data_IF_545851678378
#
_entry.id   IF_545851678378
#
_cell.length_a   1.000
_cell.length_b   1.000
_cell.length_c   1.000
_cell.angle_alpha   90.00
_cell.angle_beta   90.00
_cell.angle_gamma   90.00
#
_symmetry.space_group_name_H-M   'P 1'
#
loop_
_entity.id
_entity.type
_entity.pdbx_description
1 polymer ?
#
# COMPACT_ATOMS: atom_id res chain seq x y z
N UNK A 1 25.44 5.94 -12.54
CA UNK A 1 24.42 7.30 -11.66
C UNK A 1 23.41 7.96 -12.71
N UNK A 2 22.11 7.73 -12.49
CA UNK A 2 20.90 8.49 -13.16
C UNK A 2 20.74 9.30 -11.78
N UNK A 3 20.90 10.35 -12.29
CA UNK A 3 19.77 11.65 -11.84
C UNK A 3 18.95 11.90 -11.93
N UNK A 4 18.14 12.51 -11.42
CA UNK A 4 16.36 12.70 -11.89
C UNK A 4 17.14 14.76 -12.40
N UNK A 5 16.95 14.26 -13.87
CA UNK A 5 16.66 15.87 -15.15
C UNK A 5 16.26 16.59 -14.76
N UNK A 6 16.37 17.54 -14.81
CA UNK A 6 15.19 18.99 -14.47
C UNK A 6 14.32 18.81 -15.43
N UNK A 7 12.94 18.81 -14.80
CA UNK A 7 11.76 19.10 -15.75
C UNK A 7 10.80 20.07 -14.40
N UNK A 8 11.13 20.95 -14.27
CA UNK A 8 10.06 21.42 -13.67
C UNK A 8 10.06 22.28 -12.06
N UNK A 9 10.11 23.45 -11.86
CA UNK A 9 10.15 24.04 -10.36
C UNK A 9 9.05 23.39 -9.45
N UNK A 10 9.63 22.55 -8.54
CA UNK A 10 8.83 21.81 -7.50
C UNK A 10 10.08 21.38 -5.98
N UNK A 11 10.33 22.38 -5.39
CA UNK A 11 11.03 21.96 -4.11
C UNK A 11 10.27 21.03 -2.98
N UNK A 12 10.78 19.64 -4.12
CA UNK A 12 10.49 18.60 -3.24
C UNK A 12 12.17 17.59 -3.24
N UNK A 13 13.08 17.56 -1.89
CA UNK A 13 14.38 16.99 -2.34
C UNK A 13 14.26 15.34 -3.30
N UNK A 14 14.79 15.66 -4.26
CA UNK A 14 14.74 14.31 -4.86
C UNK A 14 15.16 13.36 -3.97
N UNK A 15 15.13 11.93 -4.11
CA UNK A 15 15.35 10.67 -3.38
C UNK A 15 16.38 10.20 -4.07
N UNK A 16 18.09 9.56 -3.66
CA UNK A 16 18.72 8.86 -4.50
C UNK A 16 19.06 7.47 -3.55
N UNK A 17 18.92 6.71 -4.39
CA UNK A 17 19.22 5.22 -3.91
C UNK A 17 20.37 4.38 -4.75
N UNK A 18 21.19 4.05 -3.45
CA UNK A 18 22.33 2.90 -3.51
C UNK A 18 22.04 1.85 -3.36
N UNK A 19 22.84 0.65 -4.77
CA UNK A 19 22.78 -0.30 -3.88
C UNK A 19 24.11 -0.79 -3.33
N UNK A 20 23.58 -1.54 -2.21
CA UNK A 20 24.53 -1.98 -1.30
C UNK A 20 24.43 -4.01 -1.48
N UNK A 21 23.40 -4.49 -1.51
CA UNK A 21 23.59 -5.74 -1.73
C UNK A 21 22.73 -6.29 -2.35
N UNK A 22 22.99 -7.20 -3.47
CA UNK A 22 22.14 -8.45 -3.95
C UNK A 22 22.33 -10.11 -4.08
N UNK A 23 21.27 -10.39 -4.10
CA UNK A 23 21.32 -11.74 -4.06
C UNK A 23 20.32 -11.90 -4.99
N UNK A 24 20.72 -13.09 -5.73
CA UNK A 24 19.80 -14.19 -6.66
C UNK A 24 19.36 -15.58 -6.05
N UNK A 25 17.90 -15.86 -5.87
CA UNK A 25 18.10 -17.75 -5.47
C UNK A 25 16.64 -17.96 -6.51
N UNK A 26 16.61 -19.59 -6.29
CA UNK A 26 15.38 -19.84 -6.91
C UNK A 26 14.73 -20.18 -5.64
N UNK A 27 13.90 -20.59 -5.74
CA UNK A 27 12.67 -20.36 -4.61
C UNK A 27 11.01 -19.82 -4.95
N UNK A 28 10.44 -20.22 -3.97
CA UNK A 28 8.95 -19.41 -4.10
C UNK A 28 9.02 -18.01 -3.70
N UNK A 29 9.05 -16.83 -3.90
CA UNK A 29 8.74 -15.43 -2.94
C UNK A 29 7.50 -15.51 -1.94
N UNK A 30 8.23 -15.46 -0.69
CA UNK A 30 7.60 -14.81 0.20
C UNK A 30 6.89 -14.31 0.35
N UNK A 31 5.16 -14.71 -0.46
CA UNK A 31 3.98 -13.82 -0.65
C UNK A 31 3.55 -14.11 0.65
N UNK A 32 2.73 -13.09 1.65
CA UNK A 32 2.42 -12.98 2.84
C UNK A 32 4.01 -13.70 3.53
N UNK A 33 4.05 -12.79 4.20
CA UNK A 33 5.53 -12.96 5.57
C UNK A 33 3.99 -13.07 6.24
N UNK A 34 4.28 -14.62 6.93
CA UNK A 34 2.99 -14.62 7.95
C UNK A 34 3.52 -13.22 8.94
N UNK A 35 2.07 -12.07 9.22
CA UNK A 35 2.49 -11.34 9.19
C UNK A 35 3.26 -11.19 10.67
N UNK A 36 3.97 -10.66 10.83
CA UNK A 36 5.18 -10.62 11.37
C UNK A 36 3.86 -10.55 13.19
N UNK A 37 4.43 -11.30 14.23
CA UNK A 37 3.53 -11.07 15.39
C UNK A 37 3.85 -9.72 16.33
N UNK A 38 3.04 -8.32 15.43
CA UNK A 38 3.38 -7.03 15.88
C UNK A 38 2.18 -6.21 15.51
N UNK A 39 1.76 -5.34 16.14
CA UNK A 39 0.64 -4.42 16.02
C UNK A 39 -0.04 -4.48 14.26
N UNK A 40 -1.28 -4.28 14.18
CA UNK A 40 -1.88 -3.74 13.18
C UNK A 40 -1.27 -2.43 13.04
N UNK A 41 -1.53 -1.42 14.25
CA UNK A 41 -1.30 -0.05 13.43
C UNK A 41 -0.43 0.27 14.86
N UNK A 42 0.46 1.61 14.76
CA UNK A 42 0.83 2.56 15.98
C UNK A 42 0.59 3.81 15.46
N UNK A 43 0.52 4.89 16.53
CA UNK A 43 0.58 6.05 16.58
C UNK A 43 0.59 6.49 18.28
N UNK A 44 1.14 7.73 18.18
CA UNK A 44 1.31 8.37 19.21
C UNK A 44 1.80 7.79 20.72
N UNK A 45 2.51 6.33 20.66
CA UNK A 45 2.46 5.68 22.17
C UNK A 45 1.56 4.50 21.92
N UNK A 46 0.73 4.91 21.25
CA UNK A 46 -0.72 3.66 21.18
C UNK A 46 -0.26 2.39 20.12
N UNK A 47 -0.48 1.09 20.22
CA UNK A 47 -0.45 0.03 19.68
C UNK A 47 -1.84 -0.50 19.48
N UNK A 48 -2.54 -0.83 18.59
CA UNK A 48 -3.66 -1.60 17.69
C UNK A 48 -3.18 -3.19 17.73
N UNK A 49 -3.54 -4.23 18.72
CA UNK A 49 -3.40 -5.63 18.43
C UNK A 49 -4.74 -6.20 18.00
N UNK A 50 -4.40 -6.91 17.41
CA UNK A 50 -5.04 -8.20 16.69
C UNK A 50 -5.17 -9.57 17.29
N UNK A 51 -6.28 -10.17 17.64
CA UNK A 51 -6.31 -11.94 18.02
C UNK A 51 -7.79 -11.98 17.23
N UNK A 52 -7.72 -13.53 17.48
CA UNK A 52 -9.20 -14.41 17.17
C UNK A 52 -10.21 -13.47 17.80
N UNK A 53 -10.99 -13.25 17.20
CA UNK A 53 -12.68 -12.46 17.35
C UNK A 53 -12.11 -10.82 18.90
N UNK A 54 -11.45 -10.47 18.16
CA UNK A 54 -10.82 -9.08 19.26
C UNK A 54 -9.94 -8.58 19.07
N UNK A 55 -10.03 -7.16 18.90
CA UNK A 55 -8.96 -5.76 19.13
C UNK A 55 -8.71 -5.55 20.45
N UNK A 56 -7.37 -4.67 20.57
CA UNK A 56 -6.74 -4.65 21.85
C UNK A 56 -6.01 -3.36 21.09
N UNK A 57 -6.50 -2.23 22.20
CA UNK A 57 -5.35 -1.07 22.41
C UNK A 57 -4.30 -1.12 23.70
N UNK A 58 -3.60 -1.01 23.18
CA UNK A 58 -2.23 -1.15 24.72
C UNK A 58 -1.12 0.03 24.29
N UNK A 59 -0.38 0.99 25.27
CA UNK A 59 -0.23 1.93 25.36
C UNK A 59 1.41 1.25 25.46
N UNK A 60 2.22 2.31 25.50
CA UNK A 60 3.63 1.87 25.19
C UNK A 60 4.76 1.07 26.15
N UNK A 61 3.34 1.44 27.18
CA UNK A 61 4.47 0.15 28.86
C UNK A 61 3.80 -1.90 28.32
N UNK A 62 2.56 -1.74 27.63
CA UNK A 62 2.10 -2.78 27.08
C UNK A 62 0.68 -3.21 27.88
N UNK A 63 0.25 -2.29 28.44
CA UNK A 63 -0.78 -2.32 29.30
C UNK A 63 -1.95 -2.26 28.27
N UNK A 64 -3.17 -2.62 28.55
CA UNK A 64 -4.13 -2.73 28.05
C UNK A 64 -5.14 -1.52 28.32
N UNK A 65 -5.62 -0.84 27.43
CA UNK A 65 -6.26 0.36 27.88
C UNK A 65 -7.33 -0.27 27.33
N UNK A 66 -7.72 -0.62 26.42
CA UNK A 66 -9.45 -0.92 26.18
C UNK A 66 -9.43 -2.36 25.47
N UNK A 67 -10.58 -3.12 25.40
CA UNK A 67 -10.63 -4.79 24.58
C UNK A 67 -11.48 -4.44 23.42
N UNK A 68 -11.96 -4.39 22.14
CA UNK A 68 -13.32 -4.29 21.38
C UNK A 68 -13.20 -6.02 20.60
N UNK A 69 -14.40 -6.57 20.55
CA UNK A 69 -15.06 -7.63 20.16
C UNK A 69 -15.12 -7.27 18.36
N UNK A 70 -14.99 -8.25 17.89
CA UNK A 70 -14.91 -8.72 16.36
C UNK A 70 -15.10 -10.30 16.25
N UNK A 71 -15.17 -10.09 14.24
CA UNK A 71 -15.82 -11.39 13.82
C UNK A 71 -14.26 -11.48 12.88
N UNK A 72 -14.19 -12.70 13.30
CA UNK A 72 -12.64 -13.38 12.49
C UNK A 72 -11.38 -12.83 13.42
N UNK A 73 -10.60 -12.91 12.50
CA UNK A 73 -9.16 -12.00 12.59
C UNK A 73 -9.34 -11.09 12.11
N UNK A 74 -8.61 -9.98 13.08
CA UNK A 74 -8.08 -8.54 12.78
C UNK A 74 -6.83 -8.56 11.50
N UNK A 75 -7.24 -8.14 10.73
CA UNK A 75 -5.95 -7.93 9.21
C UNK A 75 -5.28 -6.75 8.90
N UNK A 76 -6.10 -5.59 8.81
CA UNK A 76 -5.78 -4.29 8.98
C UNK A 76 -6.06 -3.19 10.19
N UNK A 77 -5.30 -2.18 10.75
CA UNK A 77 -6.11 -1.42 11.83
C UNK A 77 -5.41 -0.20 10.96
N UNK A 78 -6.06 0.99 11.32
CA UNK A 78 -5.56 2.52 10.61
C UNK A 78 -6.45 3.66 11.37
N UNK A 79 -5.08 4.16 12.17
CA UNK A 79 -5.65 5.15 13.06
C UNK A 79 -5.50 6.92 12.24
N UNK A 80 -7.29 7.14 12.82
CA UNK A 80 -7.05 9.01 12.24
C UNK A 80 -7.70 9.79 12.69
N UNK A 81 -7.79 10.76 13.47
CA UNK A 81 -8.97 11.75 13.81
C UNK A 81 -9.18 10.91 15.11
N UNK A 82 -8.58 10.38 16.15
CA UNK A 82 -9.20 10.07 17.44
C UNK A 82 -10.12 8.68 16.83
N UNK A 83 -9.87 7.94 15.79
CA UNK A 83 -11.00 6.71 15.28
C UNK A 83 -9.91 5.37 15.01
N UNK A 84 -10.38 4.27 14.73
CA UNK A 84 -9.34 3.72 14.57
C UNK A 84 -10.63 2.12 13.43
N UNK A 85 -10.28 2.63 12.09
CA UNK A 85 -10.59 1.75 11.14
C UNK A 85 -9.91 0.34 11.63
N UNK A 86 -10.71 -1.27 11.85
CA UNK A 86 -10.00 -2.30 11.25
C UNK A 86 -11.35 -3.35 10.75
N UNK A 87 -9.90 -4.15 10.00
CA UNK A 87 -10.54 -4.95 8.96
C UNK A 87 -10.56 -6.37 9.47
N UNK A 88 -11.17 -7.43 9.07
CA UNK A 88 -11.01 -8.71 9.58
C UNK A 88 -10.55 -9.70 8.50
N UNK A 89 -10.62 -10.90 8.13
CA UNK A 89 -10.77 -11.70 7.62
C UNK A 89 -12.08 -12.96 7.37
N UNK A 90 -12.63 -12.18 8.06
CA UNK A 90 -14.06 -12.88 7.81
C UNK A 90 -15.16 -12.18 7.19
N UNK A 91 -14.96 -12.84 5.95
CA UNK A 91 -14.95 -12.29 4.56
C UNK A 91 -16.31 -13.37 4.03
N UNK A 92 -17.59 -12.52 3.48
CA UNK A 92 -18.28 -13.28 3.38
C UNK A 92 -18.01 -13.08 1.17
N UNK A 93 -18.57 -13.85 0.50
CA UNK A 93 -18.38 -14.23 -0.98
C UNK A 93 -19.37 -13.37 -1.73
N UNK A 94 -19.71 -12.28 -2.52
CA UNK A 94 -19.89 -11.95 -3.36
C UNK A 94 -19.73 -12.25 -4.77
N UNK A 95 -21.13 -11.85 -5.80
CA UNK A 95 -20.91 -11.87 -7.01
C UNK A 95 -19.61 -10.88 -7.95
N UNK A 96 -19.33 -9.93 -6.61
CA UNK A 96 -18.48 -9.12 -6.94
C UNK A 96 -17.41 -8.92 -7.00
N UNK A 97 -16.96 -9.58 -5.59
CA UNK A 97 -15.95 -9.95 -4.65
C UNK A 97 -15.97 -10.62 -3.25
N UNK A 98 -15.03 -10.14 -2.68
CA UNK A 98 -15.05 -10.88 -1.02
C UNK A 98 -15.46 -9.29 -0.46
N UNK A 99 -16.77 -9.19 0.72
CA UNK A 99 -16.65 -8.16 1.59
C UNK A 99 -16.86 -8.73 2.98
N UNK A 100 -16.07 -7.90 3.87
CA UNK A 100 -16.52 -8.20 5.79
C UNK A 100 -16.78 -7.22 6.74
N UNK A 101 -16.96 -7.51 7.35
CA UNK A 101 -17.22 -6.48 8.43
C UNK A 101 -15.63 -5.40 8.47
N UNK A 102 -16.07 -4.50 8.95
CA UNK A 102 -15.08 -3.90 9.16
C UNK A 102 -15.95 -2.56 10.65
N UNK A 103 -14.82 -2.35 11.53
CA UNK A 103 -15.10 -1.71 12.72
C UNK A 103 -14.31 -0.73 12.75
N UNK A 104 -15.26 0.20 12.93
CA UNK A 104 -14.97 2.26 13.18
C UNK A 104 -14.93 2.23 14.92
N UNK A 105 -13.91 2.32 15.71
CA UNK A 105 -13.75 2.40 16.97
C UNK A 105 -13.25 4.05 17.11
N UNK A 106 -13.80 4.18 18.30
CA UNK A 106 -13.18 4.80 18.77
C UNK A 106 -11.76 5.12 19.49
N UNK A 107 -10.84 5.61 19.31
CA UNK A 107 -9.05 5.42 20.09
C UNK A 107 -9.00 5.23 21.38
N UNK A 108 -9.93 6.04 22.26
CA UNK A 108 -9.90 6.58 23.58
C UNK A 108 -9.88 5.09 24.04
N UNK A 109 -11.61 4.36 24.22
CA UNK A 109 -12.32 3.97 24.85
C UNK A 109 -12.36 2.37 24.23
N UNK A 110 -12.42 2.35 22.80
CA UNK A 110 -12.84 0.88 22.16
C UNK A 110 -13.87 0.94 21.98
N UNK A 111 -15.04 2.27 22.37
CA UNK A 111 -16.26 2.15 21.79
C UNK A 111 -16.67 1.64 20.36
N UNK A 112 -17.42 0.97 19.63
CA UNK A 112 -18.30 1.35 18.17
C UNK A 112 -18.63 2.31 18.22
N UNK A 113 -18.33 2.88 17.01
CA UNK A 113 -18.74 3.85 16.37
C UNK A 113 -20.07 3.77 15.31
N UNK A 114 -19.02 2.84 14.34
CA UNK A 114 -19.80 2.30 13.32
C UNK A 114 -19.43 0.35 13.34
N UNK A 115 -20.40 0.14 12.48
CA UNK A 115 -19.99 -1.53 11.85
C UNK A 115 -20.17 -0.91 10.32
N UNK A 116 -19.24 -0.89 9.19
CA UNK A 116 -19.28 -0.58 8.18
C UNK A 116 -18.80 -2.46 7.41
N UNK A 117 -18.59 -2.12 5.94
CA UNK A 117 -18.29 -3.57 5.35
C UNK A 117 -16.98 -2.89 3.94
N UNK A 118 -16.31 -3.89 4.11
CA UNK A 118 -15.03 -3.77 3.31
C UNK A 118 -13.98 -4.68 3.14
N UNK A 119 -13.13 -5.29 2.52
CA UNK A 119 -12.09 -6.18 2.49
C UNK A 119 -10.61 -5.13 2.77
N UNK A 120 -10.93 -4.11 2.47
CA UNK A 120 -9.46 -3.29 2.38
C UNK A 120 -9.76 -1.86 3.14
N UNK A 121 -8.64 -1.55 3.84
CA UNK A 121 -8.92 -0.08 4.44
C UNK A 121 -7.95 0.75 3.87
N UNK A 122 -8.23 1.93 4.31
CA UNK A 122 -7.28 3.02 4.09
C UNK A 122 -7.38 4.31 5.02
N UNK A 123 -6.72 5.51 5.31
CA UNK A 123 -6.74 6.14 5.99
C UNK A 123 -6.61 7.86 5.17
N UNK A 124 -7.63 8.71 5.75
CA UNK A 124 -6.89 10.06 5.38
C UNK A 124 -6.98 10.94 6.53
N UNK A 125 -6.64 12.03 6.36
CA UNK A 125 -6.47 13.09 7.46
C UNK A 125 -7.58 13.83 8.05
N UNK A 126 -7.98 13.72 9.62
CA UNK A 126 -8.88 14.39 10.14
C UNK A 126 -9.96 13.35 10.37
N UNK A 127 -9.50 12.15 10.24
CA UNK A 127 -10.33 11.00 10.46
C UNK A 127 -11.53 10.57 9.69
N UNK A 128 -10.90 10.56 8.03
CA UNK A 128 -11.71 9.95 7.13
C UNK A 128 -10.99 8.63 7.03
N UNK A 129 -11.88 8.01 6.41
CA UNK A 129 -10.99 6.33 6.08
C UNK A 129 -12.12 6.19 4.46
N UNK A 130 -11.67 5.26 4.00
CA UNK A 130 -11.69 4.54 2.98
C UNK A 130 -11.87 2.63 3.38
N UNK A 131 -12.78 2.10 2.45
CA UNK A 131 -12.83 0.86 2.50
C UNK A 131 -13.36 0.49 1.11
N UNK A 132 -12.45 -0.93 0.41
CA UNK A 132 -12.85 -1.17 -0.57
C UNK A 132 -13.24 -2.52 -0.62
N UNK A 133 -13.86 -3.02 -1.80
CA UNK A 133 -14.17 -4.25 -2.04
C UNK A 133 -13.53 -4.54 -3.16
N UNK A 134 -12.35 -5.77 -3.34
CA UNK A 134 -11.59 -6.00 -4.15
C UNK A 134 -12.27 -7.32 -4.90
N UNK A 135 -12.47 -6.80 -6.07
CA UNK A 135 -13.69 -7.96 -7.18
C UNK A 135 -12.32 -8.47 -8.01
N UNK A 136 -13.38 -9.34 -8.87
CA UNK A 136 -12.13 -10.06 -9.98
C UNK A 136 -11.97 -8.84 -10.88
N UNK A 137 -12.40 -7.68 -11.20
CA UNK A 137 -12.26 -6.92 -12.01
C UNK A 137 -12.29 -5.43 -11.97
N UNK A 138 -13.27 -5.33 -10.99
CA UNK A 138 -13.28 -3.85 -10.33
C UNK A 138 -13.71 -4.09 -8.91
N UNK A 139 -12.75 -2.59 -8.35
CA UNK A 139 -12.76 -2.69 -6.90
C UNK A 139 -13.46 -0.94 -6.49
N UNK A 140 -15.09 -1.76 -5.86
CA UNK A 140 -15.71 -0.53 -5.56
C UNK A 140 -15.42 0.10 -4.00
N UNK A 141 -14.95 1.73 -4.09
CA UNK A 141 -14.18 2.08 -3.06
C UNK A 141 -15.35 2.69 -2.34
N UNK A 142 -15.66 3.20 -0.64
CA UNK A 142 -16.29 3.66 -0.22
C UNK A 142 -15.73 4.84 1.11
N UNK A 143 -15.88 6.41 1.12
CA UNK A 143 -15.06 7.02 2.08
C UNK A 143 -15.89 7.37 2.73
N UNK A 144 -15.97 6.97 4.14
CA UNK A 144 -16.41 7.74 5.43
C UNK A 144 -15.50 8.74 6.35
N UNK A 145 -16.54 9.58 7.04
CA UNK A 145 -16.14 10.03 7.71
C UNK A 145 -15.68 9.76 9.48
N UNK A 146 -15.39 10.45 10.15
CA UNK A 146 -15.29 10.19 11.20
C UNK A 146 -16.46 9.26 12.06
N UNK A 147 -17.47 9.55 11.83
CA UNK A 147 -18.59 9.25 12.97
C UNK A 147 -19.03 7.77 11.80
N UNK A 148 -18.81 7.57 10.75
CA UNK A 148 -18.76 6.40 10.24
C UNK A 148 -20.12 6.60 8.88
N UNK A 149 -20.50 7.68 8.49
CA UNK A 149 -20.94 8.49 7.30
C UNK A 149 -20.79 7.96 6.27
N UNK A 150 -21.54 8.06 5.23
CA UNK A 150 -20.79 7.31 3.75
C UNK A 150 -20.93 9.07 3.01
N UNK A 151 -19.39 9.37 3.01
CA UNK A 151 -19.13 10.75 2.31
C UNK A 151 -18.72 10.89 0.71
N UNK A 152 -18.72 9.49 0.28
CA UNK A 152 -18.62 9.54 -1.37
C UNK A 152 -18.31 7.97 -1.64
N UNK A 153 -18.15 7.77 -2.78
CA UNK A 153 -18.31 5.96 -3.42
C UNK A 153 -17.86 6.14 -4.71
N UNK A 154 -16.93 5.47 -5.28
CA UNK A 154 -15.86 5.21 -6.64
C UNK A 154 -15.72 3.81 -6.92
N UNK A 155 -15.23 3.73 -7.91
CA UNK A 155 -14.72 2.63 -8.38
C UNK A 155 -13.15 2.89 -9.00
N UNK A 156 -12.52 1.80 -8.09
CA UNK A 156 -11.12 2.24 -8.36
C UNK A 156 -10.27 1.20 -8.29
N UNK A 157 -9.22 0.66 -9.01
CA UNK A 157 -8.62 -0.45 -9.05
C UNK A 157 -6.94 -0.55 -8.36
N UNK A 158 -6.73 -1.52 -7.42
CA UNK A 158 -4.97 -1.57 -6.71
C UNK A 158 -4.79 -1.14 -5.60
N UNK A 159 -4.18 -0.38 -5.50
CA UNK A 159 -3.79 -0.36 -3.97
C UNK A 159 -3.50 1.02 -3.98
N UNK A 160 -3.96 1.06 -2.15
CA UNK A 160 -4.65 2.43 -1.69
C UNK A 160 -3.05 3.18 -0.98
N UNK A 161 -2.82 4.36 -1.60
CA UNK A 161 -1.72 4.60 -0.58
C UNK A 161 -1.70 6.06 -0.28
N UNK A 162 -1.79 5.87 0.89
CA UNK A 162 -2.16 7.43 1.77
C UNK A 162 -0.55 8.23 2.01
N UNK A 163 -1.28 9.36 1.83
CA UNK A 163 0.16 10.76 2.44
C UNK A 163 -0.82 11.69 2.36
N UNK A 164 -0.23 12.88 1.42
CA UNK A 164 -0.70 14.12 1.32
C UNK A 164 -1.76 14.35 0.23
N UNK A 165 -2.81 13.72 0.31
CA UNK A 165 -3.90 13.06 -0.72
C UNK A 165 -4.09 11.60 -0.82
N UNK A 166 -5.14 10.90 -1.46
CA UNK A 166 -5.77 10.04 -1.90
C UNK A 166 -4.75 9.35 -2.83
N UNK A 167 -4.08 8.72 -2.61
CA UNK A 167 -3.35 8.28 -4.37
C UNK A 167 -3.84 6.43 -4.15
N UNK A 168 -4.17 5.88 -5.45
CA UNK A 168 -4.09 4.57 -5.91
C UNK A 168 -3.42 4.43 -7.17
N UNK A 169 -2.48 3.21 -6.82
CA UNK A 169 -2.27 2.34 -7.86
C UNK A 169 -2.88 1.94 -8.98
N UNK A 170 -3.39 1.95 -9.64
CA UNK A 170 -4.59 1.23 -10.83
C UNK A 170 -4.13 0.50 -11.67
N UNK A 171 -4.73 -0.79 -11.36
CA UNK A 171 -3.96 -2.03 -12.13
C UNK A 171 -4.94 -2.24 -13.53
N UNK A 172 -4.66 -2.16 -14.67
CA UNK A 172 -6.11 -2.42 -15.49
C UNK A 172 -6.03 -3.61 -15.95
N UNK A 173 -6.47 -4.51 -15.99
CA UNK A 173 -6.57 -6.19 -16.32
C UNK A 173 -6.74 -6.41 -17.68
N UNK A 174 -7.75 -5.25 -18.18
CA UNK A 174 -8.09 -5.41 -19.12
C UNK A 174 -7.57 -4.86 -20.26
N UNK A 175 -6.37 -3.79 -20.09
CA UNK A 175 -5.61 -3.14 -20.82
C UNK A 175 -4.27 -3.84 -20.68
N UNK A 176 -3.56 -3.69 -22.11
CA UNK A 176 -2.11 -4.31 -22.00
C UNK A 176 -1.18 -2.77 -21.87
N UNK A 177 -1.81 -1.61 -21.16
CA UNK A 177 -1.33 -0.56 -21.13
C UNK A 177 -0.46 -0.23 -19.82
N UNK A 178 -0.84 -1.29 -18.48
CA UNK A 178 0.02 -1.44 -17.20
C UNK A 178 -0.96 -0.51 -16.36
N UNK A 179 0.15 -0.35 -14.75
CA UNK A 179 -1.15 0.22 -14.45
C UNK A 179 -0.65 1.59 -14.82
N UNK A 180 -1.03 2.56 -13.56
CA UNK A 180 -0.94 3.79 -13.19
C UNK A 180 -1.09 4.87 -11.76
N UNK A 181 -0.26 5.60 -11.32
CA UNK A 181 -0.74 6.26 -10.52
C UNK A 181 -1.99 7.24 -10.39
N UNK A 182 -2.55 7.25 -9.72
CA UNK A 182 -3.75 8.30 -9.88
C UNK A 182 -4.33 9.04 -8.37
N UNK A 183 -4.68 9.88 -8.47
CA UNK A 183 -5.01 11.23 -7.36
C UNK A 183 -6.73 10.79 -7.52
N UNK A 184 -7.23 10.18 -6.15
CA UNK A 184 -8.79 10.48 -6.31
C UNK A 184 -9.24 11.53 -5.25
N UNK A 185 -9.37 12.26 -6.32
CA UNK A 185 -10.63 13.55 -6.08
C UNK A 185 -12.10 13.67 -5.61
N UNK A 186 -12.74 14.41 -4.47
CA UNK A 186 -13.69 14.16 -4.06
C UNK A 186 -15.20 14.24 -5.36
N UNK A 187 -16.17 13.41 -5.26
CA UNK A 187 -16.65 13.27 -6.19
C UNK A 187 -16.62 12.06 -7.36
N UNK A 188 -15.46 11.70 -7.04
CA UNK A 188 -15.29 10.46 -8.23
C UNK A 188 -14.14 10.88 -9.07
N UNK A 189 -13.72 12.26 -9.20
CA UNK A 189 -12.76 12.54 -9.96
C UNK A 189 -11.59 12.21 -9.67
N UNK A 190 -10.78 11.98 -10.92
CA UNK A 190 -9.33 10.91 -10.93
C UNK A 190 -8.61 11.70 -11.67
N UNK A 191 -7.08 12.46 -10.70
CA UNK A 191 -6.23 12.99 -11.79
C UNK A 191 -5.11 11.73 -11.75
N UNK A 192 -5.04 11.58 -13.19
CA UNK A 192 -3.83 10.42 -13.81
C UNK A 192 -2.43 11.28 -13.42
N UNK A 193 -1.51 10.09 -12.83
CA UNK A 193 -0.35 10.26 -12.90
C UNK A 193 0.54 9.53 -14.49
N UNK A 194 1.74 8.99 -13.71
CA UNK A 194 2.09 8.43 -14.96
C UNK A 194 1.94 6.88 -15.00
N UNK A 195 1.56 6.72 -16.48
CA UNK A 195 1.59 5.39 -16.48
C UNK A 195 2.82 4.16 -15.77
N UNK A 196 2.85 3.23 -15.97
CA UNK A 196 3.70 1.82 -15.37
C UNK A 196 3.34 0.63 -16.08
N UNK A 197 4.69 0.12 -16.58
CA UNK A 197 5.06 -0.93 -17.55
C UNK A 197 4.14 -2.29 -16.92
N UNK A 198 4.04 -2.40 -15.76
CA UNK A 198 3.76 -3.71 -14.79
C UNK A 198 1.94 -3.33 -14.21
N UNK A 199 1.42 -4.66 -15.24
CA UNK A 199 0.27 -4.27 -14.96
C UNK A 199 -0.42 -4.85 -13.67
N UNK A 200 0.89 -5.18 -13.03
CA UNK A 200 0.42 -5.84 -11.55
C UNK A 200 1.18 -5.67 -10.73
N UNK A 201 1.85 -4.07 -10.47
CA UNK A 201 2.98 -3.63 -9.67
C UNK A 201 2.07 -3.40 -8.14
N UNK A 202 3.54 -3.84 -7.63
CA UNK A 202 3.39 -4.34 -6.05
C UNK A 202 3.08 -2.79 -5.53
N UNK A 203 2.84 -3.57 -3.90
CA UNK A 203 1.95 -2.87 -3.32
C UNK A 203 3.20 -1.81 -2.78
N UNK A 204 2.71 -0.36 -3.48
CA UNK A 204 3.69 1.03 -3.32
C UNK A 204 4.34 0.81 -1.72
N UNK A 205 5.21 1.89 -1.81
CA UNK A 205 5.66 2.38 -0.49
C UNK A 205 5.80 3.74 -0.59
N UNK A 206 4.90 4.81 0.75
CA UNK A 206 4.89 6.16 1.30
C UNK A 206 6.00 6.47 1.69
N UNK A 207 7.03 7.20 1.59
CA UNK A 207 7.90 7.98 2.43
C UNK A 207 7.01 9.34 2.84
N UNK A 208 8.08 9.83 3.90
CA UNK A 208 7.62 10.44 5.48
C UNK A 208 6.91 12.26 4.29
N UNK A 209 7.80 12.73 3.11
CA UNK A 209 7.47 13.37 2.55
C UNK A 209 6.49 13.40 1.57
N UNK A 210 5.68 12.18 1.65
CA UNK A 210 4.70 11.90 0.87
C UNK A 210 5.09 11.22 -0.27
N UNK A 211 6.80 11.19 -0.88
CA UNK A 211 6.93 10.39 -1.94
C UNK A 211 6.71 9.15 -2.07
N UNK A 212 6.15 8.58 -3.05
CA UNK A 212 5.61 7.35 -3.04
C UNK A 212 6.80 6.32 -3.75
N UNK A 213 7.01 5.22 -3.31
CA UNK A 213 8.17 4.65 -4.29
C UNK A 213 7.33 3.16 -4.57
N UNK A 214 7.75 2.88 -6.03
CA UNK A 214 6.56 2.30 -7.14
C UNK A 214 7.67 1.23 -7.74
N UNK A 215 7.57 0.07 -8.09
CA UNK A 215 8.60 -1.20 -8.58
C UNK A 215 7.95 -1.34 -9.61
N UNK A 216 8.58 -1.20 -11.17
CA UNK A 216 7.47 -0.70 -11.86
C UNK A 216 8.47 -2.00 -13.12
N UNK A 217 7.86 -2.77 -12.76
CA UNK A 217 8.37 -4.18 -13.83
C UNK A 217 10.05 -3.96 -14.03
N UNK A 218 10.99 -3.96 -12.51
CA UNK A 218 12.13 -4.05 -12.02
C UNK A 218 12.54 -2.86 -12.37
N UNK A 219 11.78 -1.87 -12.75
CA UNK A 219 12.39 -0.44 -12.33
C UNK A 219 11.49 0.40 -11.19
N UNK A 220 12.78 0.88 -10.11
CA UNK A 220 12.31 1.51 -8.98
C UNK A 220 11.79 2.99 -9.48
N UNK A 221 11.13 3.62 -9.35
CA UNK A 221 10.63 5.00 -9.35
C UNK A 221 10.14 5.38 -8.36
N UNK A 222 10.37 6.99 -8.12
CA UNK A 222 9.25 7.87 -7.01
C UNK A 222 8.68 8.64 -7.94
N UNK A 223 7.62 8.91 -7.62
CA UNK A 223 6.33 9.49 -7.68
C UNK A 223 6.25 10.71 -6.64
N UNK A 224 5.92 12.00 -6.95
CA UNK A 224 6.21 12.94 -5.69
C UNK A 224 4.51 12.97 -5.90
N UNK A 225 4.46 14.42 -4.84
CA UNK A 225 2.61 15.01 -4.44
C UNK A 225 2.11 15.56 -5.55
N UNK A 226 2.65 15.78 -6.65
CA UNK A 226 2.10 16.20 -8.00
C UNK A 226 1.93 15.41 -9.15
N UNK A 227 2.19 13.71 -8.63
CA UNK A 227 2.30 13.04 -9.97
C UNK A 227 3.40 13.17 -10.76
N UNK A 228 4.37 13.86 -10.69
CA UNK A 228 5.80 14.04 -11.38
C UNK A 228 6.52 12.59 -10.71
N UNK A 229 7.17 12.25 -11.34
CA UNK A 229 8.18 10.92 -11.63
C UNK A 229 9.89 10.52 -11.65
N UNK A 230 10.44 10.23 -11.84
CA UNK A 230 11.94 9.38 -11.95
C UNK A 230 12.14 8.27 -11.43
N UNK A 231 12.88 7.96 -12.48
CA UNK A 231 13.39 6.75 -11.99
C UNK A 231 14.67 6.82 -11.09
N UNK A 232 14.67 5.92 -9.97
CA UNK A 232 15.79 5.53 -9.02
C UNK A 232 16.59 4.70 -8.81
N UNK A 233 16.47 3.96 -9.57
CA UNK A 233 17.36 2.52 -10.11
C UNK A 233 16.48 1.61 -11.45
N UNK A 234 17.11 1.31 -12.08
CA UNK A 234 17.20 -0.16 -12.78
C UNK A 234 17.47 -1.03 -11.88
N UNK A 235 16.69 -1.92 -11.39
CA UNK A 235 17.24 -3.10 -11.08
C UNK A 235 17.52 -4.38 -11.67
N UNK A 236 16.40 -4.87 -12.74
CA UNK A 236 16.43 -5.77 -13.65
C UNK A 236 15.19 -5.63 -15.00
N UNK A 237 16.18 -5.33 -15.81
CA UNK A 237 15.05 -5.17 -17.16
C UNK A 237 14.67 -6.56 -17.23
N UNK A 238 13.45 -6.32 -17.44
CA UNK A 238 11.99 -7.62 -17.25
C UNK A 238 11.83 -7.43 -19.03
N UNK A 239 11.94 -8.60 -19.19
CA UNK A 239 11.44 -8.43 -21.04
C UNK A 239 10.13 -9.32 -20.61
N UNK A 240 9.25 -8.49 -21.16
CA UNK A 240 7.48 -9.34 -21.01
C UNK A 240 7.45 -10.53 -22.12
N UNK A 241 7.90 -10.54 -23.23
CA UNK A 241 8.11 -12.27 -23.85
C UNK A 241 8.54 -12.75 -23.30
N UNK A 242 9.21 -13.07 -22.40
CA UNK A 242 9.70 -13.88 -22.33
C UNK A 242 9.17 -14.28 -20.49
N UNK A 243 9.04 -13.11 -19.25
CA UNK A 243 9.14 -13.17 -18.47
C UNK A 243 7.12 -14.11 -18.52
N UNK A 244 6.52 -14.47 -17.77
CA UNK A 244 4.67 -14.47 -17.77
C UNK A 244 4.58 -14.19 -16.89
N UNK A 245 5.29 -14.13 -15.37
CA UNK A 245 5.02 -13.47 -14.09
C UNK A 245 6.21 -12.22 -13.64
N UNK A 246 5.87 -11.68 -13.13
CA UNK A 246 6.63 -10.57 -12.06
C UNK A 246 6.03 -10.11 -10.73
N UNK A 247 6.43 -10.74 -9.97
CA UNK A 247 5.21 -10.24 -8.42
C UNK A 247 6.86 -9.68 -8.11
N UNK A 248 6.47 -8.63 -7.33
CA UNK A 248 7.62 -7.67 -6.00
C UNK A 248 7.07 -7.38 -5.00
N UNK A 249 7.79 -6.73 -3.94
CA UNK A 249 7.13 -6.28 -3.19
C UNK A 249 8.72 -4.66 -2.32
N UNK A 250 8.14 -4.08 -1.76
CA UNK A 250 8.97 -2.99 -1.24
C UNK A 250 8.99 -3.14 0.78
N UNK A 251 9.97 -3.00 1.04
CA UNK A 251 10.15 -2.61 2.40
C UNK A 251 11.13 -2.05 3.23
N UNK A 252 10.72 -0.74 3.48
CA UNK A 252 11.61 0.12 4.28
C UNK A 252 11.69 -0.44 5.95
N UNK A 253 13.20 -0.22 6.11
CA UNK A 253 13.52 -0.27 7.24
C UNK A 253 14.73 0.85 7.75
N UNK A 254 14.20 1.72 8.26
CA UNK A 254 15.28 3.38 8.70
C UNK A 254 15.74 3.66 7.26
N UNK A 255 16.89 3.98 6.96
CA UNK A 255 17.33 4.41 5.27
C UNK A 255 17.56 3.20 4.32
N UNK A 256 17.08 2.18 5.08
CA UNK A 256 17.09 0.39 4.30
C UNK A 256 15.70 0.22 3.20
N UNK A 257 15.91 0.21 2.03
CA UNK A 257 15.08 -0.41 1.06
C UNK A 257 15.09 -1.92 0.53
N UNK A 258 14.83 -2.44 0.55
CA UNK A 258 14.49 -4.28 0.44
C UNK A 258 13.09 -4.05 -0.47
N UNK A 259 14.27 -4.59 -1.93
CA UNK A 259 13.10 -4.46 -3.21
C UNK A 259 13.31 -5.90 -3.68
N UNK A 260 12.23 -6.48 -3.38
CA UNK A 260 12.23 -8.10 -3.76
C UNK A 260 11.28 -8.00 -5.11
N UNK A 261 12.00 -8.61 -5.86
CA UNK A 261 11.38 -9.59 -7.26
C UNK A 261 11.55 -10.65 -7.57
N UNK A 262 10.17 -11.39 -8.04
CA UNK A 262 10.44 -13.17 -8.41
C UNK A 262 9.80 -12.89 -9.66
N UNK A 263 10.68 -13.17 -10.51
CA UNK A 263 9.94 -13.71 -12.05
C UNK A 263 9.55 -15.45 -12.16
N UNK A 264 9.11 -15.52 -13.25
CA UNK A 264 8.48 -16.69 -13.62
C UNK A 264 8.43 -16.50 -15.19
N UNK A 265 9.32 -17.53 -15.55
CA UNK A 265 9.55 -17.51 -17.12
C UNK A 265 8.20 -18.62 -17.65
N UNK A 266 8.13 -18.19 -19.48
CA UNK A 266 6.68 -18.90 -19.86
C UNK A 266 7.34 -20.32 -20.11
N UNK A 267 8.74 -20.77 -20.26
CA UNK A 267 9.58 -21.87 -20.40
C UNK A 267 9.51 -22.85 -19.20
N UNK A 268 9.43 -22.27 -18.35
CA UNK A 268 9.42 -23.12 -17.17
C UNK A 268 8.43 -22.47 -15.78
N UNK A 269 7.24 -23.08 -16.45
CA UNK A 269 5.70 -22.83 -14.97
C UNK A 269 6.06 -23.46 -13.94
N UNK A 270 5.94 -22.42 -12.93
CA UNK A 270 6.03 -22.88 -11.73
C UNK A 270 7.40 -22.39 -11.47
N UNK A 271 8.52 -22.21 -11.56
CA UNK A 271 10.28 -21.91 -11.31
C UNK A 271 10.04 -20.68 -11.50
N UNK A 272 10.19 -20.13 -10.25
CA UNK A 272 10.70 -18.77 -9.75
C UNK A 272 12.36 -18.57 -9.51
N UNK A 273 12.47 -17.49 -10.17
CA UNK A 273 13.52 -16.91 -10.00
C UNK A 273 13.71 -15.22 -8.83
N UNK A 274 14.49 -15.33 -7.60
CA UNK A 274 14.09 -14.66 -6.86
C UNK A 274 15.20 -13.75 -7.02
N UNK A 275 15.09 -11.98 -7.24
CA UNK A 275 15.85 -11.28 -7.11
C UNK A 275 15.76 -10.49 -5.48
N UNK A 276 16.46 -9.89 -4.51
CA UNK A 276 16.18 -9.20 -3.31
C UNK A 276 17.79 -8.55 -3.69
N UNK A 277 17.08 -6.75 -3.39
CA UNK A 277 18.39 -5.92 -3.27
C UNK A 277 18.23 -4.99 -2.11
N UNK A 278 19.16 -4.71 -1.38
CA UNK A 278 18.71 -4.08 -0.12
C UNK A 278 19.79 -2.67 -0.94
N UNK A 279 19.24 -1.80 -0.68
CA UNK A 279 19.62 -0.19 -1.22
C UNK A 279 19.33 0.93 -0.13
N UNK A 280 20.54 1.61 -0.03
CA UNK A 280 20.50 2.95 0.96
C UNK A 280 19.13 3.80 -0.33
N UNK A 281 18.69 4.37 1.09
CA UNK A 281 17.48 5.34 0.64
C UNK A 281 17.95 6.82 1.31
N UNK A 282 18.33 7.76 0.81
CA UNK A 282 18.45 8.88 1.04
C UNK A 282 17.82 10.22 0.53
N UNK A 283 17.47 10.91 0.99
CA UNK A 283 16.94 12.48 0.63
C UNK A 283 17.98 12.98 -0.49
N UNK A 284 17.52 13.99 -1.37
CA UNK A 284 18.69 13.87 -1.93
C UNK A 284 18.91 15.63 -1.23
N UNK A 285 20.06 16.20 -1.74
CA UNK A 285 20.27 17.40 -1.55
C UNK A 285 19.10 18.83 -1.44
N UNK A 286 18.99 19.33 -0.30
CA UNK A 286 17.92 20.36 -1.01
C UNK A 286 17.77 21.34 -2.04
N UNK A 287 17.63 21.39 -2.75
CA UNK A 287 17.68 22.65 -3.45
C UNK A 287 17.61 23.93 -3.19
N UNK A 288 18.81 24.16 -3.43
CA UNK A 288 19.16 25.42 -2.47
C UNK A 288 18.75 26.83 -3.53
#
# INVERSE_FOLDING_TARGET
MAGCGESGDGAGGAWHVSVVKYRRGAGRPAYGAARAAGPLARRDGLSVLGRTGEVRCVDSSGRVLWTAACSGVPNAAHISGGRVLVTTDSLDYTPWGHLGPALLLDLADGAPVAELRGASGAVLSGGRFFLGLEGYDVFDTWEYDRDGALVDSWRSYGHYVTGTGIRVVETDRNLPTGSRVVRLLPGGAVERGPALTDPLCPEPLVLADGTILVLDAGVLRAVDRRLGHCVLAELLPVDPDQTWRCRGGLRRSGDRLTVTLAEEHRDRPGKHVVHTWTLALRPGPAAV
#
